data_IF_051364397801
#
_entry.id   IF_051364397801
#
_cell.length_a   1.000
_cell.length_b   1.000
_cell.length_c   1.000
_cell.angle_alpha   90.00
_cell.angle_beta   90.00
_cell.angle_gamma   90.00
#
_symmetry.space_group_name_H-M   'P 1'
#
loop_
_entity.id
_entity.type
_entity.pdbx_description
1 polymer ?
#
# COMPACT_ATOMS: atom_id res chain seq x y z
N UNK A 1 -6.10 -24.68 7.33
CA UNK A 1 -6.47 -23.56 7.67
C UNK A 1 -7.86 -23.59 8.09
N UNK A 2 -8.24 -22.23 8.78
CA UNK A 2 -9.67 -22.29 9.12
C UNK A 2 -10.02 -23.68 10.31
N UNK A 3 -8.92 -23.71 11.41
CA UNK A 3 -9.04 -24.61 12.25
C UNK A 3 -10.05 -24.49 13.46
N UNK A 4 -10.20 -22.92 13.61
CA UNK A 4 -11.28 -22.60 14.71
C UNK A 4 -12.60 -22.64 13.65
N UNK A 5 -12.80 -22.55 12.63
CA UNK A 5 -14.42 -23.02 12.31
C UNK A 5 -14.48 -24.50 12.12
N UNK A 6 -13.80 -25.58 12.46
CA UNK A 6 -13.89 -26.36 12.29
C UNK A 6 -14.80 -27.48 12.74
N UNK A 7 -15.73 -27.85 12.71
CA UNK A 7 -17.01 -28.19 13.72
C UNK A 7 -16.07 -29.59 14.54
N UNK A 8 -15.81 -30.31 13.54
CA UNK A 8 -14.92 -31.58 14.17
C UNK A 8 -14.27 -31.08 15.05
N UNK A 9 -13.32 -30.19 15.44
CA UNK A 9 -12.38 -29.74 16.16
C UNK A 9 -13.43 -29.32 17.45
N UNK A 10 -14.13 -28.19 17.31
CA UNK A 10 -15.18 -28.21 18.48
C UNK A 10 -15.87 -28.69 19.12
N UNK A 11 -16.31 -29.63 18.28
CA UNK A 11 -17.47 -30.52 19.47
C UNK A 11 -16.03 -31.78 19.88
N UNK A 12 -15.05 -31.68 19.84
CA UNK A 12 -13.73 -32.93 20.60
C UNK A 12 -13.29 -31.98 22.19
N UNK A 13 -13.24 -30.62 21.63
CA UNK A 13 -12.52 -29.74 22.50
C UNK A 13 -13.36 -28.65 23.40
N UNK A 14 -14.82 -28.30 22.48
CA UNK A 14 -15.20 -27.05 22.91
C UNK A 14 -15.98 -27.88 24.80
N UNK A 15 -16.02 -26.86 25.31
CA UNK A 15 -16.61 -27.24 26.52
C UNK A 15 -18.61 -27.03 26.34
N UNK A 16 -19.40 -27.39 27.13
CA UNK A 16 -20.50 -27.50 26.77
C UNK A 16 -21.08 -26.20 27.28
N UNK A 17 -22.06 -26.70 25.78
CA UNK A 17 -22.53 -25.33 25.83
C UNK A 17 -21.89 -23.52 25.14
N UNK A 18 -20.73 -23.61 25.13
CA UNK A 18 -20.15 -22.56 24.55
C UNK A 18 -20.19 -22.50 22.77
N UNK A 19 -20.68 -21.18 22.50
CA UNK A 19 -21.06 -20.99 21.17
C UNK A 19 -19.24 -20.33 20.89
N UNK A 20 -18.88 -20.85 19.41
CA UNK A 20 -17.59 -20.28 18.70
C UNK A 20 -17.65 -18.76 18.90
N UNK A 21 -16.66 -18.19 19.67
CA UNK A 21 -16.54 -16.61 19.19
C UNK A 21 -15.75 -16.38 18.07
N UNK A 22 -15.72 -15.84 17.41
CA UNK A 22 -14.87 -15.15 16.52
C UNK A 22 -14.41 -14.47 16.87
N UNK A 23 -12.82 -14.94 16.80
CA UNK A 23 -11.47 -13.28 17.19
C UNK A 23 -11.86 -11.86 16.34
N UNK A 24 -12.47 -10.99 16.42
CA UNK A 24 -12.49 -10.17 16.03
C UNK A 24 -11.31 -9.02 15.69
N UNK A 25 -10.17 -9.60 15.80
CA UNK A 25 -8.94 -8.64 14.92
C UNK A 25 -8.34 -9.73 14.11
N UNK A 26 -7.47 -8.57 13.59
CA UNK A 26 -6.34 -9.28 12.36
C UNK A 26 -5.14 -9.74 13.08
N UNK A 27 -4.74 -9.40 13.84
CA UNK A 27 -3.38 -9.97 14.78
C UNK A 27 -3.92 -10.69 15.46
N UNK A 28 -4.56 -10.92 16.24
CA UNK A 28 -4.96 -12.55 17.03
C UNK A 28 -5.35 -13.22 16.04
N UNK A 29 -6.10 -13.35 14.92
CA UNK A 29 -6.01 -14.29 14.26
C UNK A 29 -5.15 -14.71 13.49
N UNK A 30 -4.01 -13.74 12.68
CA UNK A 30 -2.83 -14.25 12.86
C UNK A 30 -2.44 -14.59 13.80
N UNK A 31 -1.53 -14.66 15.20
CA UNK A 31 -1.28 -14.57 16.18
C UNK A 31 -2.10 -16.72 16.51
N UNK A 32 -3.27 -16.00 15.99
CA UNK A 32 -3.68 -17.99 16.58
C UNK A 32 -3.14 -19.27 15.45
N UNK A 33 -3.45 -18.54 14.16
CA UNK A 33 -2.90 -19.54 13.12
C UNK A 33 -1.55 -19.45 12.80
N UNK A 34 -0.72 -18.86 13.26
CA UNK A 34 0.92 -18.83 12.88
C UNK A 34 1.84 -18.59 13.93
N UNK A 35 1.43 -17.70 15.09
CA UNK A 35 1.38 -17.86 16.65
C UNK A 35 2.41 -16.46 16.03
N UNK A 36 3.63 -16.41 17.26
CA UNK A 36 4.41 -14.93 17.07
C UNK A 36 5.11 -15.02 15.91
N UNK A 37 6.00 -15.43 15.18
CA UNK A 37 6.19 -15.34 14.19
C UNK A 37 5.68 -14.95 12.95
N UNK A 38 4.98 -15.50 12.85
CA UNK A 38 3.73 -14.74 11.75
C UNK A 38 3.51 -13.53 11.77
N UNK A 39 2.99 -13.09 13.04
CA UNK A 39 2.48 -11.95 13.44
C UNK A 39 3.79 -10.76 13.56
N UNK A 40 4.94 -11.54 13.91
CA UNK A 40 6.50 -10.67 13.68
C UNK A 40 6.88 -10.20 12.10
N UNK A 41 6.25 -11.20 11.30
CA UNK A 41 6.58 -10.62 10.16
C UNK A 41 5.51 -10.01 8.93
N UNK A 42 4.46 -10.10 9.64
CA UNK A 42 3.30 -9.20 9.34
C UNK A 42 3.54 -7.82 9.45
N UNK A 43 3.49 -7.15 10.95
CA UNK A 43 4.06 -6.09 11.24
C UNK A 43 5.63 -5.57 10.39
N UNK A 44 6.62 -6.43 10.33
CA UNK A 44 7.86 -6.17 9.62
C UNK A 44 6.99 -5.75 8.21
N UNK A 45 6.57 -6.19 7.38
CA UNK A 45 6.00 -5.90 5.97
C UNK A 45 5.10 -4.43 6.23
N UNK A 46 4.49 -4.31 7.38
CA UNK A 46 3.75 -2.76 7.59
C UNK A 46 4.33 -2.20 7.67
N UNK A 47 5.64 -2.19 8.84
CA UNK A 47 6.37 -1.04 9.15
C UNK A 47 7.51 -0.93 7.69
N UNK A 48 7.47 -1.94 7.21
CA UNK A 48 8.75 -1.56 5.53
C UNK A 48 7.55 -0.84 4.59
N UNK A 49 6.42 -0.61 4.49
CA UNK A 49 5.79 -0.19 3.17
C UNK A 49 5.75 1.02 4.25
N UNK A 50 5.53 1.14 5.48
CA UNK A 50 5.60 2.91 6.34
C UNK A 50 6.96 3.70 6.08
N UNK A 51 8.12 2.55 5.64
CA UNK A 51 9.24 3.20 5.46
C UNK A 51 9.93 3.63 4.35
N UNK A 52 8.75 2.92 3.25
CA UNK A 52 9.15 3.25 2.05
C UNK A 52 8.18 4.57 1.67
N UNK A 53 6.84 4.79 2.24
CA UNK A 53 6.02 5.68 2.09
C UNK A 53 6.80 7.19 2.43
N UNK A 54 7.37 7.01 3.73
CA UNK A 54 8.38 8.06 4.30
C UNK A 54 9.23 8.33 3.85
N UNK A 55 10.34 7.49 2.69
CA UNK A 55 11.38 8.03 2.37
C UNK A 55 11.03 8.76 1.11
N UNK A 56 9.94 8.34 0.44
CA UNK A 56 9.07 8.88 -0.49
C UNK A 56 9.04 9.99 -0.38
N UNK A 57 8.30 10.72 0.48
CA UNK A 57 7.95 12.10 1.09
C UNK A 57 8.88 12.71 1.38
N UNK A 58 9.88 12.17 1.94
CA UNK A 58 11.46 13.07 2.60
C UNK A 58 12.14 13.34 1.06
N UNK A 59 11.65 12.94 -0.05
CA UNK A 59 13.04 12.73 -0.90
C UNK A 59 12.02 13.71 -1.98
N UNK A 60 10.79 13.81 -1.70
CA UNK A 60 9.99 14.35 -3.31
C UNK A 60 9.29 16.07 -2.52
N UNK A 61 9.57 16.00 -1.27
CA UNK A 61 9.19 17.10 -0.50
C UNK A 61 9.80 18.89 -1.56
N UNK A 62 11.18 18.76 -1.88
CA UNK A 62 12.08 19.76 -2.11
C UNK A 62 11.47 19.72 -4.02
N UNK A 63 10.82 18.73 -4.21
CA UNK A 63 11.14 18.65 -5.87
C UNK A 63 9.85 19.26 -6.25
N UNK A 64 9.31 20.28 -6.77
CA UNK A 64 7.77 20.69 -7.43
C UNK A 64 7.11 19.58 -8.39
N UNK A 65 8.26 18.81 -9.33
CA UNK A 65 7.93 18.03 -10.29
C UNK A 65 7.43 16.87 -9.87
N UNK A 66 7.26 16.52 -8.93
CA UNK A 66 7.77 14.89 -8.49
C UNK A 66 6.66 14.67 -6.75
N UNK A 67 5.95 15.91 -7.00
CA UNK A 67 4.70 16.42 -6.08
C UNK A 67 3.61 14.79 -6.04
N UNK A 68 3.11 14.98 -7.33
CA UNK A 68 2.58 13.84 -7.58
C UNK A 68 2.85 12.37 -6.78
N UNK A 69 3.89 12.13 -6.63
CA UNK A 69 4.49 11.27 -6.09
C UNK A 69 4.43 11.42 -4.25
N UNK A 70 4.69 12.79 -3.56
CA UNK A 70 4.36 13.26 -2.62
C UNK A 70 3.12 12.46 -2.19
N UNK A 71 2.09 13.45 -3.04
CA UNK A 71 0.62 13.10 -2.77
C UNK A 71 0.11 11.68 -2.63
N UNK A 72 0.96 10.66 -3.57
CA UNK A 72 0.47 9.23 -3.63
C UNK A 72 1.01 8.44 -2.58
N UNK A 73 2.10 9.14 -1.98
CA UNK A 73 3.01 8.42 -0.60
C UNK A 73 2.17 8.96 0.47
N UNK A 74 1.67 10.08 0.42
CA UNK A 74 1.03 10.44 1.71
C UNK A 74 -0.24 10.10 2.02
N UNK A 75 -1.36 9.38 0.36
CA UNK A 75 -2.47 8.71 0.82
C UNK A 75 -2.30 7.55 0.68
N UNK A 76 -1.48 6.46 0.73
CA UNK A 76 -0.85 5.57 0.91
C UNK A 76 -0.41 5.46 2.53
N UNK A 77 0.04 5.71 3.24
CA UNK A 77 0.25 6.20 4.90
C UNK A 77 -0.99 6.44 5.42
N UNK A 78 -1.90 7.31 4.78
CA UNK A 78 -3.43 7.24 5.19
C UNK A 78 -4.25 5.78 4.99
N UNK A 79 -4.43 5.22 3.84
CA UNK A 79 -5.07 4.39 3.64
C UNK A 79 -4.04 2.52 5.01
N UNK A 80 -2.78 2.75 4.62
CA UNK A 80 -2.33 1.85 5.54
C UNK A 80 -2.86 2.39 7.30
N UNK A 81 -2.89 3.54 7.83
CA UNK A 81 -3.45 3.90 8.84
C UNK A 81 -4.86 3.33 9.49
N UNK A 82 -5.65 3.69 8.28
CA UNK A 82 -7.49 2.64 8.43
C UNK A 82 -6.62 1.76 8.32
N UNK A 83 -6.53 0.54 7.40
CA UNK A 83 -6.41 -0.43 7.58
C UNK A 83 -5.83 -1.19 8.80
N UNK A 84 -4.40 -0.19 9.38
CA UNK A 84 -4.38 -0.64 10.99
C UNK A 84 -5.54 -0.69 12.41
N UNK A 85 -6.11 0.29 11.63
CA UNK A 85 -7.03 0.44 12.90
C UNK A 85 -8.68 -0.27 12.30
N UNK A 86 -8.22 -0.62 11.54
CA UNK A 86 -9.68 -1.26 10.94
C UNK A 86 -9.42 -2.89 11.28
N UNK A 87 -8.59 -3.22 11.06
CA UNK A 87 -8.13 -4.31 11.66
C UNK A 87 -7.69 -5.03 13.31
N UNK A 88 -7.83 -3.94 13.71
CA UNK A 88 -8.32 -4.20 15.29
C UNK A 88 -9.08 -4.53 15.49
N UNK A 89 -10.25 -4.90 14.66
CA UNK A 89 -11.63 -4.64 14.96
C UNK A 89 -12.33 -5.82 13.95
N UNK A 90 -11.73 -5.82 12.75
CA UNK A 90 -11.86 -7.02 11.87
C UNK A 90 -11.26 -8.13 11.26
N UNK A 91 -11.46 -9.63 11.84
CA UNK A 91 -10.25 -10.20 11.38
C UNK A 91 -10.48 -10.41 9.73
N UNK A 92 -10.04 -9.90 8.68
CA UNK A 92 -9.90 -9.76 7.63
C UNK A 92 -8.23 -10.12 7.16
N UNK A 93 -7.69 -10.44 7.60
CA UNK A 93 -6.39 -10.69 7.20
C UNK A 93 -5.51 -11.17 6.05
N UNK A 94 -6.84 -11.69 5.13
CA UNK A 94 -6.33 -12.47 3.84
C UNK A 94 -6.83 -11.48 2.78
N UNK A 95 -7.46 -10.33 2.91
CA UNK A 95 -7.83 -8.91 1.87
C UNK A 95 -6.56 -8.46 1.10
N UNK A 96 -7.08 -9.00 -0.07
CA UNK A 96 -5.88 -8.64 -1.14
C UNK A 96 -5.52 -7.23 -1.57
N UNK A 97 -6.34 -6.24 -1.10
CA UNK A 97 -6.34 -5.01 -1.06
C UNK A 97 -4.79 -4.63 -0.74
N UNK A 98 -4.56 -4.88 0.72
CA UNK A 98 -3.57 -4.49 1.57
C UNK A 98 -2.28 -4.94 0.75
N UNK A 99 -2.20 -6.03 0.40
CA UNK A 99 -0.87 -6.33 -0.16
C UNK A 99 -0.73 -5.82 -1.51
N UNK A 100 -1.84 -5.47 -2.50
CA UNK A 100 -1.66 -4.35 -3.38
C UNK A 100 -1.01 -2.99 -3.07
N UNK A 101 -1.60 -1.93 -1.67
CA UNK A 101 -0.80 -0.87 -1.05
C UNK A 101 0.00 -1.22 -0.82
N UNK A 102 0.56 -2.35 0.05
CA UNK A 102 2.12 -2.67 0.33
C UNK A 102 3.03 -2.91 -1.09
N UNK A 103 2.57 -3.25 -1.94
CA UNK A 103 3.65 -3.84 -3.38
C UNK A 103 3.66 -1.69 -3.95
N UNK A 104 2.50 -1.63 -4.26
CA UNK A 104 2.64 -0.04 -4.70
C UNK A 104 3.39 0.89 -3.83
N UNK A 105 3.48 0.74 -3.09
CA UNK A 105 4.41 1.54 -2.06
C UNK A 105 5.84 0.84 -2.25
N UNK A 106 6.29 -0.02 -2.75
CA UNK A 106 7.26 -0.85 -3.01
C UNK A 106 8.13 -0.20 -4.20
N UNK A 107 7.16 -0.46 -5.41
CA UNK A 107 7.03 -0.30 -6.70
C UNK A 107 7.42 1.24 -6.96
N UNK A 108 6.99 2.47 -5.80
CA UNK A 108 7.05 3.81 -5.63
C UNK A 108 8.41 4.07 -5.75
N UNK A 109 8.46 3.60 -4.32
CA UNK A 109 9.80 3.74 -3.85
C UNK A 109 11.03 3.25 -4.83
N UNK A 110 11.06 2.37 -5.18
CA UNK A 110 11.66 2.08 -6.47
C UNK A 110 11.62 2.68 -7.57
N UNK A 111 10.83 3.65 -8.13
CA UNK A 111 10.90 4.02 -9.39
C UNK A 111 10.99 5.78 -8.81
N UNK A 112 10.57 6.13 -7.82
CA UNK A 112 11.40 7.29 -7.29
C UNK A 112 13.05 7.61 -6.50
N UNK A 113 13.60 6.41 -6.47
CA UNK A 113 14.83 5.64 -6.76
C UNK A 113 15.19 5.89 -7.83
N UNK A 114 14.85 5.87 -8.87
CA UNK A 114 15.55 5.45 -10.24
C UNK A 114 15.34 6.89 -10.91
N UNK A 115 14.28 7.44 -10.48
CA UNK A 115 14.14 9.34 -11.01
C UNK A 115 14.92 10.22 -10.41
N UNK A 116 15.29 9.77 -9.19
CA UNK A 116 16.89 10.55 -8.32
C UNK A 116 17.65 10.04 -8.34
N UNK A 117 18.81 9.75 -9.30
CA UNK A 117 20.05 9.42 -9.49
C UNK A 117 20.34 10.71 -9.66
N UNK A 118 21.74 11.15 -8.41
CA UNK A 118 22.68 12.45 -8.91
C UNK A 118 22.41 12.75 -10.26
N UNK A 119 22.13 14.02 -10.48
CA UNK A 119 22.45 14.92 -11.68
C UNK A 119 21.45 14.70 -12.96
N UNK A 120 20.33 14.60 -13.16
CA UNK A 120 19.39 14.91 -14.09
C UNK A 120 17.98 15.80 -13.74
N UNK A 121 18.25 16.98 -13.93
CA UNK A 121 17.11 17.85 -14.59
C UNK A 121 16.33 17.30 -15.35
N UNK A 122 14.85 16.83 -15.31
CA UNK A 122 13.96 16.24 -16.07
C UNK A 122 13.90 17.40 -16.94
N UNK A 123 14.35 17.77 -17.92
CA UNK A 123 14.40 18.50 -19.04
C UNK A 123 12.52 18.04 -19.48
N UNK A 124 11.92 19.09 -19.23
CA UNK A 124 10.62 18.98 -20.17
C UNK A 124 10.65 17.88 -20.97
N UNK A 125 9.76 17.10 -20.68
CA UNK A 125 8.66 16.25 -21.62
C UNK A 125 7.15 16.69 -21.95
N UNK A 126 7.11 17.52 -22.45
CA UNK A 126 6.04 18.17 -23.23
C UNK A 126 6.30 17.86 -24.38
N UNK A 127 5.74 16.93 -25.09
CA UNK A 127 5.34 16.59 -26.43
C UNK A 127 4.70 18.23 -27.29
N UNK A 128 6.04 18.51 -27.71
CA UNK A 128 6.16 19.94 -28.50
C UNK A 128 5.06 19.42 -29.44
N UNK A 129 3.91 19.93 -29.39
CA UNK A 129 2.93 20.37 -30.67
C UNK A 129 3.65 21.16 -31.49
N UNK A 130 3.00 20.95 -32.19
CA UNK A 130 4.14 21.38 -33.78
C UNK A 130 3.41 22.60 -34.39
N UNK A 131 3.43 23.73 -33.69
CA UNK A 131 3.02 25.01 -33.97
C UNK A 131 3.07 25.25 -35.46
N UNK A 132 2.28 24.15 -36.53
CA UNK A 132 2.73 24.64 -37.64
C UNK A 132 0.94 24.54 -38.70
N UNK A 133 0.13 25.26 -37.89
CA UNK A 133 -1.02 25.20 -38.97
C UNK A 133 -2.01 26.77 -38.17
N UNK A 134 -1.01 27.77 -37.76
CA UNK A 134 -1.56 29.28 -37.68
C UNK A 134 -1.20 30.31 -38.49
N UNK A 135 -0.17 29.90 -39.76
CA UNK A 135 0.13 30.91 -41.19
C UNK A 135 -0.09 30.59 -42.69
N UNK A 136 -1.14 30.02 -42.47
CA UNK A 136 -1.66 29.95 -43.80
C UNK A 136 -2.94 30.44 -44.35
N UNK A 137 -3.04 31.71 -43.40
CA UNK A 137 -3.95 32.98 -44.02
C UNK A 137 -3.63 33.42 -45.24
N UNK A 138 -4.65 33.41 -46.40
CA UNK A 138 -4.82 34.67 -46.74
C UNK A 138 -3.49 34.48 -47.65
N UNK A 139 -3.49 34.50 -48.86
CA UNK A 139 -2.48 35.06 -50.37
C UNK A 139 -2.18 34.32 -51.43
N UNK A 140 -3.34 33.35 -52.00
CA UNK A 140 -3.22 33.29 -53.03
C UNK A 140 -4.95 33.35 -54.05
N UNK A 141 -5.00 34.01 -54.38
CA UNK A 141 -6.39 34.23 -56.15
C UNK A 141 -7.09 34.83 -55.73
#
# INVERSE_FOLDING_TARGET
>A
FDVYKSDAQWQRYGPEGAIPRAIHSIYFRVLGEQGFPGLVLYLMLLFASWKNCSRVRKRTRDLPDMKWAFDLASMLQVSLVAFMTAGAFLPMSYFDLIYQLMALSAVLVSHCMQEIPGGQSVKARMPAVPATLTEKSLNTV
#
